data_IF_699377891791
#
_entry.id   IF_699377891791
#
_cell.length_a   1.000
_cell.length_b   1.000
_cell.length_c   1.000
_cell.angle_alpha   90.00
_cell.angle_beta   90.00
_cell.angle_gamma   90.00
#
_symmetry.space_group_name_H-M   'P 1'
#
loop_
_entity.id
_entity.type
_entity.pdbx_description
1 polymer ?
#
# COMPACT_ATOMS: atom_id res chain seq x y z
N UNK A 1 6.07 84.49 -39.73
CA UNK A 1 6.73 83.99 -38.63
C UNK A 1 7.37 82.58 -38.81
N UNK A 2 8.58 83.05 -39.13
CA UNK A 2 9.80 82.51 -38.67
C UNK A 2 9.84 81.63 -37.63
N UNK A 3 10.85 80.84 -37.94
CA UNK A 3 11.86 80.62 -38.45
C UNK A 3 12.68 79.05 -38.52
N UNK A 4 13.24 78.54 -39.62
CA UNK A 4 14.30 77.43 -40.09
C UNK A 4 15.68 77.20 -39.10
N UNK A 5 16.02 76.23 -38.89
CA UNK A 5 17.42 75.76 -38.75
C UNK A 5 18.06 74.84 -38.74
N UNK A 6 18.22 73.67 -39.12
CA UNK A 6 19.39 73.19 -39.08
C UNK A 6 20.38 73.27 -38.24
N UNK A 7 21.27 71.72 -37.83
CA UNK A 7 22.75 71.29 -37.03
C UNK A 7 22.27 70.13 -36.70
N UNK A 8 23.22 69.20 -37.84
CA UNK A 8 24.26 68.98 -37.92
C UNK A 8 25.06 67.70 -36.94
N UNK A 9 24.65 66.24 -37.10
CA UNK A 9 25.52 65.69 -37.04
C UNK A 9 26.59 65.17 -36.70
N UNK A 10 26.59 64.21 -35.63
CA UNK A 10 27.48 63.22 -35.45
C UNK A 10 28.16 61.92 -34.77
N UNK A 11 28.20 61.01 -34.76
CA UNK A 11 29.10 59.89 -33.94
C UNK A 11 28.17 58.81 -33.88
N UNK A 12 27.90 57.81 -34.26
CA UNK A 12 27.93 56.22 -34.11
C UNK A 12 28.88 55.85 -33.17
N UNK A 13 28.55 55.36 -32.24
CA UNK A 13 29.46 54.08 -30.87
C UNK A 13 28.05 53.36 -30.37
N UNK A 14 28.16 52.27 -31.51
CA UNK A 14 27.25 50.69 -30.00
C UNK A 14 27.74 50.47 -29.38
N UNK A 15 27.65 51.18 -28.36
CA UNK A 15 29.08 49.84 -27.24
C UNK A 15 27.35 49.17 -26.56
N UNK A 16 27.93 47.69 -26.95
CA UNK A 16 27.38 45.96 -26.95
C UNK A 16 27.87 45.87 -25.14
N UNK A 17 27.41 45.56 -24.29
CA UNK A 17 28.24 45.20 -23.42
C UNK A 17 28.18 43.21 -23.19
N UNK A 18 29.08 42.55 -24.12
CA UNK A 18 29.58 41.75 -23.87
C UNK A 18 28.43 40.64 -23.06
N UNK A 19 28.48 39.61 -24.53
CA UNK A 19 27.56 38.50 -23.75
C UNK A 19 28.14 37.79 -22.57
N UNK A 20 27.20 37.51 -21.31
CA UNK A 20 27.31 36.81 -20.32
C UNK A 20 27.16 35.55 -21.09
N UNK A 21 27.91 34.82 -20.52
CA UNK A 21 28.09 33.19 -20.49
C UNK A 21 26.93 32.65 -20.26
N UNK A 22 26.47 31.92 -21.08
CA UNK A 22 25.08 30.72 -19.99
C UNK A 22 25.90 29.78 -19.46
N UNK A 23 26.33 30.00 -17.93
CA UNK A 23 26.53 28.49 -17.24
C UNK A 23 25.59 27.47 -17.49
N UNK A 24 26.24 26.68 -18.26
CA UNK A 24 25.15 25.53 -18.49
C UNK A 24 24.17 25.28 -17.07
N UNK A 25 22.81 24.60 -17.07
CA UNK A 25 22.28 24.14 -16.21
C UNK A 25 22.01 22.39 -15.67
N UNK A 26 23.15 21.99 -16.58
CA UNK A 26 23.11 20.15 -17.03
C UNK A 26 24.07 20.07 -16.11
N UNK A 27 24.47 20.61 -15.17
CA UNK A 27 25.77 19.88 -14.21
C UNK A 27 25.28 19.46 -12.99
N UNK A 28 24.12 20.65 -12.46
CA UNK A 28 23.34 20.62 -10.84
C UNK A 28 22.35 19.21 -11.41
N UNK A 29 21.97 19.17 -12.03
CA UNK A 29 21.10 17.76 -12.88
C UNK A 29 21.56 16.86 -12.81
N UNK A 30 22.85 16.80 -13.35
CA UNK A 30 23.63 15.85 -13.75
C UNK A 30 24.12 15.37 -12.15
N UNK A 31 24.85 15.61 -11.07
CA UNK A 31 24.78 15.48 -9.88
C UNK A 31 23.42 14.96 -9.20
N UNK A 32 22.59 15.56 -9.28
CA UNK A 32 21.14 15.12 -8.37
C UNK A 32 21.09 13.85 -8.74
N UNK A 33 20.88 13.17 -10.66
CA UNK A 33 20.62 12.50 -10.91
C UNK A 33 21.47 11.13 -10.99
N UNK A 34 23.40 11.44 -10.59
CA UNK A 34 23.83 10.57 -9.91
C UNK A 34 24.00 10.00 -8.61
N UNK A 35 23.35 11.18 -8.03
CA UNK A 35 22.96 10.22 -6.88
C UNK A 35 21.48 9.45 -6.98
N UNK A 36 20.63 9.69 -7.52
CA UNK A 36 19.51 9.06 -7.58
C UNK A 36 19.59 7.67 -8.03
N UNK A 37 20.84 7.59 -9.18
CA UNK A 37 21.22 6.25 -10.10
C UNK A 37 22.33 5.55 -8.66
N UNK A 38 22.05 6.01 -8.16
CA UNK A 38 23.52 5.14 -7.19
C UNK A 38 22.76 4.45 -5.58
N UNK A 39 21.51 4.21 -6.20
CA UNK A 39 20.73 3.49 -4.93
C UNK A 39 19.97 2.52 -5.77
N UNK A 40 20.41 2.32 -6.76
CA UNK A 40 20.51 0.92 -7.85
C UNK A 40 21.28 0.19 -7.63
N UNK A 41 21.83 -0.27 -6.90
CA UNK A 41 22.53 -1.14 -6.14
C UNK A 41 21.86 -1.88 -4.43
N UNK A 42 20.66 -1.49 -4.74
CA UNK A 42 19.99 -2.31 -3.68
C UNK A 42 19.76 -3.64 -3.89
N UNK A 43 20.48 -4.43 -2.98
CA UNK A 43 21.04 -5.82 -2.88
C UNK A 43 19.91 -6.86 -3.48
N UNK A 44 19.65 -7.28 -4.00
CA UNK A 44 18.37 -7.40 -5.81
C UNK A 44 17.98 -8.87 -4.51
N UNK A 45 18.08 -9.65 -3.43
CA UNK A 45 17.06 -10.17 -2.58
C UNK A 45 17.16 -10.14 -1.61
N UNK A 46 17.06 -8.96 -1.01
CA UNK A 46 16.64 -8.07 0.08
C UNK A 46 15.07 -8.38 0.54
N UNK A 47 14.59 -9.33 1.87
CA UNK A 47 13.40 -9.75 1.83
C UNK A 47 12.37 -8.19 2.55
N UNK A 48 11.45 -7.46 1.82
CA UNK A 48 10.40 -6.61 2.36
C UNK A 48 10.43 -6.90 3.84
N UNK A 49 10.82 -5.56 4.28
CA UNK A 49 10.15 -5.55 6.04
C UNK A 49 8.67 -5.54 6.06
N UNK A 50 8.65 -6.80 7.31
CA UNK A 50 7.36 -7.34 7.57
C UNK A 50 6.96 -8.65 6.45
N UNK A 51 7.19 -9.16 5.94
CA UNK A 51 7.36 -10.12 5.05
C UNK A 51 6.84 -11.26 5.43
N UNK A 52 8.24 -11.87 6.60
CA UNK A 52 8.31 -13.31 6.93
C UNK A 52 7.54 -13.49 7.95
N UNK A 53 6.86 -12.78 8.86
CA UNK A 53 5.66 -13.18 9.73
C UNK A 53 4.08 -12.25 9.28
N UNK A 54 4.29 -12.10 7.73
CA UNK A 54 3.34 -12.13 7.28
C UNK A 54 2.77 -12.78 6.93
N UNK A 55 1.26 -13.41 7.05
CA UNK A 55 0.78 -14.71 6.49
C UNK A 55 0.57 -14.90 4.74
N UNK A 56 0.54 -15.71 4.39
CA UNK A 56 0.97 -16.08 2.87
C UNK A 56 -0.24 -15.66 2.32
N UNK A 57 -1.56 -16.27 1.92
CA UNK A 57 -3.05 -16.00 1.54
C UNK A 57 -3.74 -15.97 2.60
N UNK A 58 -4.86 -15.34 2.31
CA UNK A 58 -5.94 -15.25 2.76
C UNK A 58 -7.01 -16.42 2.24
N UNK A 59 -8.53 -16.57 2.91
CA UNK A 59 -9.98 -17.34 2.07
C UNK A 59 -10.10 -16.19 0.98
N UNK A 60 -10.78 -17.66 0.19
CA UNK A 60 -11.39 -17.19 -1.15
C UNK A 60 -12.51 -15.89 -1.00
N UNK A 61 -12.65 -14.85 -1.79
CA UNK A 61 -13.66 -13.96 -1.92
C UNK A 61 -14.22 -14.48 -2.75
N UNK A 62 -15.48 -14.71 -3.06
CA UNK A 62 -16.55 -14.66 -3.99
C UNK A 62 -16.55 -16.45 -4.69
N UNK A 63 -15.87 -17.13 -3.80
CA UNK A 63 -15.24 -18.43 -4.38
C UNK A 63 -14.18 -18.49 -5.72
N UNK A 64 -13.66 -17.35 -5.85
CA UNK A 64 -12.15 -17.42 -7.03
C UNK A 64 -10.90 -16.57 -6.30
N UNK A 65 -11.24 -15.28 -5.67
CA UNK A 65 -10.39 -14.47 -5.30
C UNK A 65 -9.33 -14.89 -4.26
N UNK A 66 -8.23 -14.93 -4.48
CA UNK A 66 -7.05 -15.06 -3.31
C UNK A 66 -5.98 -14.09 -2.95
N UNK A 67 -6.52 -13.29 -1.70
CA UNK A 67 -5.98 -12.19 -1.70
C UNK A 67 -4.01 -12.57 -0.90
N UNK A 68 -3.44 -12.41 -1.14
CA UNK A 68 -2.13 -12.82 -1.08
C UNK A 68 -1.13 -11.96 -1.02
N UNK A 69 -0.35 -12.47 -0.19
CA UNK A 69 1.45 -11.61 -0.04
C UNK A 69 1.88 -11.52 -1.35
N UNK A 70 2.78 -10.97 -1.43
CA UNK A 70 3.80 -11.19 -2.94
C UNK A 70 4.74 -13.02 -2.78
N UNK A 71 4.55 -13.89 -3.58
CA UNK A 71 5.43 -14.88 -3.70
C UNK A 71 6.59 -14.27 -3.78
N UNK A 72 7.96 -14.68 -2.89
CA UNK A 72 9.47 -14.93 -3.63
C UNK A 72 9.53 -15.87 -4.28
N UNK A 73 10.12 -15.65 -5.43
CA UNK A 73 11.48 -16.74 -5.79
C UNK A 73 12.47 -17.79 -5.34
N UNK A 74 12.97 -18.60 -6.27
CA UNK A 74 13.80 -19.52 -5.23
C UNK A 74 14.81 -18.54 -5.40
N UNK A 75 15.48 -17.74 -5.63
CA UNK A 75 16.66 -16.76 -5.72
C UNK A 75 16.42 -16.16 -3.86
N UNK A 76 15.20 -16.03 -3.29
CA UNK A 76 15.35 -15.77 -1.66
C UNK A 76 15.71 -16.85 -0.68
N UNK A 77 16.29 -18.11 -1.59
CA UNK A 77 15.69 -19.25 -0.22
C UNK A 77 17.24 -19.24 0.73
N UNK A 78 18.18 -18.53 0.07
CA UNK A 78 19.51 -18.17 0.81
C UNK A 78 19.20 -17.44 2.43
N UNK A 79 18.11 -16.52 1.86
CA UNK A 79 17.51 -15.85 3.15
C UNK A 79 16.19 -16.10 3.63
N UNK A 80 15.51 -17.04 3.96
CA UNK A 80 14.26 -17.61 3.90
C UNK A 80 14.59 -19.16 4.62
N UNK A 81 14.13 -18.97 6.15
CA UNK A 81 13.96 -20.53 6.61
C UNK A 81 13.00 -21.24 6.13
N UNK A 82 12.93 -22.26 5.69
CA UNK A 82 12.50 -23.41 4.71
C UNK A 82 11.37 -23.38 4.97
N UNK A 83 10.63 -23.39 6.31
CA UNK A 83 9.48 -23.34 6.96
C UNK A 83 8.60 -21.85 6.23
N UNK A 84 9.10 -20.66 6.28
CA UNK A 84 9.08 -19.53 5.69
C UNK A 84 8.39 -19.33 4.28
N UNK A 85 9.04 -20.53 3.42
CA UNK A 85 9.56 -20.38 1.44
C UNK A 85 7.88 -20.49 1.58
N UNK A 86 7.85 -19.22 0.74
CA UNK A 86 6.71 -18.93 -0.44
C UNK A 86 7.08 -18.38 -1.43
N UNK A 87 6.48 -19.17 -2.47
CA UNK A 87 7.03 -19.00 -4.15
C UNK A 87 5.77 -19.40 -5.07
N UNK A 88 5.87 -19.24 -6.26
CA UNK A 88 5.28 -19.83 -7.38
C UNK A 88 5.22 -21.71 -7.20
N UNK A 89 6.47 -21.93 -7.08
CA UNK A 89 6.39 -23.30 -7.25
C UNK A 89 6.26 -24.37 -6.16
N UNK A 90 6.10 -23.26 -4.72
CA UNK A 90 5.39 -23.90 -3.55
C UNK A 90 4.07 -23.94 -3.72
N UNK A 91 3.45 -22.83 -4.48
CA UNK A 91 1.93 -23.04 -4.74
C UNK A 91 1.43 -23.75 -6.06
N UNK A 92 2.52 -23.97 -6.81
CA UNK A 92 2.06 -24.75 -8.21
C UNK A 92 1.84 -26.19 -7.15
N UNK A 93 3.04 -26.94 -6.49
CA UNK A 93 3.07 -28.45 -5.81
C UNK A 93 2.13 -28.65 -4.90
N UNK A 94 2.11 -27.26 -3.47
CA UNK A 94 1.15 -27.53 -2.73
C UNK A 94 -0.19 -26.59 -2.31
N UNK A 95 -0.42 -25.92 -3.15
CA UNK A 95 -1.45 -24.41 -2.85
C UNK A 95 -2.63 -25.38 -3.49
N UNK A 96 -3.27 -24.98 -2.56
CA UNK A 96 -4.93 -26.01 -2.39
C UNK A 96 -5.70 -26.14 -4.02
N UNK A 97 -5.12 -24.95 -4.56
CA UNK A 97 -6.55 -24.93 -6.11
C UNK A 97 -5.31 -24.25 -7.45
N UNK A 98 -5.53 -24.70 -8.40
CA UNK A 98 -5.11 -24.20 -9.72
C UNK A 98 -5.50 -22.74 -10.05
N UNK A 99 -4.27 -22.00 -10.07
CA UNK A 99 -4.36 -20.31 -10.27
C UNK A 99 -4.59 -20.44 -11.59
N UNK A 100 -5.74 -19.57 -12.25
CA UNK A 100 -5.55 -19.43 -13.54
C UNK A 100 -4.90 -18.14 -14.01
N UNK A 101 -5.21 -16.79 -13.11
CA UNK A 101 -4.61 -15.40 -13.29
C UNK A 101 -3.81 -15.09 -12.13
N UNK A 102 -3.09 -13.91 -11.75
CA UNK A 102 -1.93 -13.61 -10.84
C UNK A 102 -2.41 -12.07 -11.09
N UNK A 103 -3.14 -11.37 -10.43
CA UNK A 103 -2.69 -9.73 -10.54
C UNK A 103 -1.66 -9.38 -9.73
N UNK A 104 -0.80 -8.48 -9.75
CA UNK A 104 0.21 -7.93 -9.48
C UNK A 104 0.33 -6.32 -8.88
N UNK A 105 0.40 -6.24 -7.87
CA UNK A 105 -0.22 -4.75 -7.26
C UNK A 105 1.57 -3.76 -6.63
N UNK A 106 2.42 -4.75 -6.88
CA UNK A 106 3.51 -4.40 -6.53
C UNK A 106 4.16 -3.13 -8.24
N UNK A 107 4.74 -2.13 -7.42
CA UNK A 107 5.98 -1.07 -8.31
C UNK A 107 7.09 -1.66 -8.53
N UNK A 108 7.32 -2.64 -8.77
CA UNK A 108 9.03 -3.56 -8.62
C UNK A 108 8.59 -4.87 -9.64
N UNK A 109 9.16 -5.41 -10.28
CA UNK A 109 9.65 -6.92 -10.72
C UNK A 109 10.73 -7.50 -10.14
N UNK A 110 11.49 -7.36 -9.44
CA UNK A 110 12.35 -7.99 -8.10
C UNK A 110 11.93 -9.31 -7.43
N UNK A 111 10.64 -9.37 -7.29
CA UNK A 111 10.75 -10.52 -6.62
C UNK A 111 9.82 -12.22 -7.27
N UNK A 112 9.62 -12.18 -8.28
CA UNK A 112 10.06 -13.20 -9.03
C UNK A 112 9.73 -12.92 -10.83
N UNK A 113 9.87 -13.65 -11.65
CA UNK A 113 9.58 -13.79 -12.95
C UNK A 113 8.53 -14.69 -13.60
N UNK A 114 7.27 -13.66 -14.14
CA UNK A 114 6.03 -14.14 -14.36
C UNK A 114 6.41 -15.34 -15.45
N UNK A 115 7.23 -14.89 -16.18
CA UNK A 115 7.06 -15.99 -17.71
C UNK A 115 8.16 -17.02 -17.30
N UNK A 116 8.89 -17.26 -16.46
CA UNK A 116 8.84 -18.53 -16.07
C UNK A 116 8.93 -19.32 -14.85
N UNK A 117 8.20 -18.50 -13.91
CA UNK A 117 6.59 -19.28 -13.11
C UNK A 117 5.97 -19.37 -13.53
N UNK A 118 5.00 -18.66 -13.94
CA UNK A 118 3.74 -18.86 -13.97
C UNK A 118 3.26 -19.03 -15.79
N UNK A 119 3.99 -18.12 -16.58
CA UNK A 119 3.38 -18.99 -17.96
C UNK A 119 3.80 -19.95 -18.59
N UNK A 120 4.44 -20.63 -18.11
CA UNK A 120 5.16 -22.69 -18.45
C UNK A 120 3.26 -23.25 -17.91
N UNK A 121 2.95 -23.02 -16.78
CA UNK A 121 1.84 -23.73 -16.70
C UNK A 121 0.36 -22.89 -17.02
N UNK A 122 0.49 -22.14 -17.68
CA UNK A 122 -0.93 -21.71 -18.75
C UNK A 122 -0.88 -20.69 -17.47
N UNK A 123 -0.51 -19.95 -16.52
CA UNK A 123 -1.54 -19.24 -15.54
C UNK A 123 -1.08 -17.75 -16.23
N UNK A 124 -1.93 -16.91 -16.54
CA UNK A 124 -1.71 -15.48 -17.23
C UNK A 124 -1.63 -14.51 -16.09
N UNK A 125 -0.72 -13.48 -16.39
CA UNK A 125 -0.60 -12.33 -15.09
C UNK A 125 -0.62 -10.66 -15.97
N UNK A 126 -1.08 -10.12 -14.57
CA UNK A 126 -0.84 -8.77 -15.31
C UNK A 126 -0.73 -8.17 -14.46
N UNK A 127 -0.01 -7.32 -14.43
CA UNK A 127 0.86 -6.06 -13.95
C UNK A 127 0.33 -4.99 -13.52
N UNK A 128 -0.59 -4.59 -12.56
CA UNK A 128 -1.10 -3.12 -12.54
C UNK A 128 -0.14 -2.01 -11.00
N UNK A 129 0.75 -1.76 -11.44
CA UNK A 129 1.81 -0.45 -11.02
C UNK A 129 1.21 0.76 -10.38
N UNK A 130 0.35 -0.04 -8.78
CA UNK A 130 0.63 1.00 -8.18
C UNK A 130 1.72 2.11 -7.55
N UNK A 131 1.77 3.60 -8.07
CA UNK A 131 2.54 4.36 -7.86
C UNK A 131 3.04 4.52 -6.12
N UNK A 132 4.23 4.60 -5.33
CA UNK A 132 4.88 4.60 -4.34
C UNK A 132 4.04 6.07 -3.22
N UNK A 133 4.50 5.80 -2.19
CA UNK A 133 3.97 6.76 -0.91
C UNK A 133 2.55 7.29 -0.64
N UNK A 134 1.78 6.52 0.23
CA UNK A 134 1.08 6.46 1.24
C UNK A 134 -0.23 6.81 0.64
N UNK A 135 -0.75 6.76 -0.95
CA UNK A 135 -1.37 6.95 -2.08
C UNK A 135 -2.46 5.69 -2.03
N UNK A 136 -3.57 5.84 -2.12
CA UNK A 136 -4.17 4.89 -2.61
C UNK A 136 -4.31 4.22 -3.67
N UNK A 137 -4.58 3.46 -4.71
CA UNK A 137 -4.31 3.18 -6.30
C UNK A 137 -5.37 4.60 -7.00
N UNK A 138 -4.75 4.60 -8.29
CA UNK A 138 -5.89 5.69 -8.43
C UNK A 138 -6.77 5.06 -9.60
N UNK A 139 -7.73 5.97 -10.03
CA UNK A 139 -9.15 5.25 -10.74
C UNK A 139 -9.04 4.59 -11.93
N UNK A 140 -7.97 4.53 -12.61
CA UNK A 140 -7.38 4.10 -13.72
C UNK A 140 -6.83 2.38 -13.17
N UNK A 141 -6.18 2.60 -12.50
CA UNK A 141 -5.74 1.37 -11.86
C UNK A 141 -6.66 0.57 -11.33
N UNK A 142 -7.95 1.17 -10.47
CA UNK A 142 -8.81 0.69 -9.84
C UNK A 142 -9.77 0.04 -11.41
N UNK A 143 -10.02 1.19 -12.14
CA UNK A 143 -11.12 0.69 -13.63
C UNK A 143 -10.20 -0.59 -14.01
N UNK A 144 -8.60 -0.56 -14.40
CA UNK A 144 -7.96 -2.07 -14.99
C UNK A 144 -8.26 -3.23 -14.25
N UNK A 145 -7.72 -3.35 -12.75
CA UNK A 145 -8.53 -4.60 -11.79
C UNK A 145 -9.63 -4.76 -11.67
N UNK A 146 -10.48 -4.15 -12.24
CA UNK A 146 -12.35 -4.40 -12.12
C UNK A 146 -12.75 -5.00 -13.41
N UNK A 147 -11.93 -4.44 -14.21
CA UNK A 147 -12.15 -5.38 -15.37
C UNK A 147 -11.35 -6.52 -15.43
N UNK A 148 -10.19 -6.51 -15.58
CA UNK A 148 -9.64 -8.08 -15.56
C UNK A 148 -10.29 -9.05 -14.35
N UNK A 149 -10.67 -8.68 -13.64
CA UNK A 149 -11.40 -9.68 -12.39
C UNK A 149 -13.05 -10.11 -12.98
N UNK A 150 -13.50 -9.07 -13.72
CA UNK A 150 -14.85 -9.31 -14.78
C UNK A 150 -14.90 -10.12 -15.36
N UNK A 151 -13.59 -9.95 -16.54
CA UNK A 151 -13.10 -11.11 -17.66
C UNK A 151 -12.83 -12.30 -17.13
N UNK A 152 -11.80 -12.13 -15.73
CA UNK A 152 -11.82 -13.48 -15.62
C UNK A 152 -12.70 -14.49 -14.59
N UNK A 153 -13.35 -13.96 -13.98
CA UNK A 153 -14.69 -14.31 -13.59
C UNK A 153 -15.68 -15.14 -14.66
N UNK A 154 -16.00 -14.65 -16.06
CA UNK A 154 -16.71 -14.70 -16.21
C UNK A 154 -16.31 -15.92 -17.27
N UNK A 155 -14.89 -16.07 -17.87
CA UNK A 155 -14.23 -17.05 -18.48
C UNK A 155 -13.34 -18.07 -18.30
N UNK A 156 -12.96 -18.24 -16.73
CA UNK A 156 -11.86 -18.67 -16.08
C UNK A 156 -12.35 -19.67 -15.10
N UNK A 157 -13.56 -19.82 -14.36
CA UNK A 157 -14.19 -20.47 -13.37
C UNK A 157 -14.25 -21.89 -13.83
N UNK A 158 -13.82 -22.75 -12.91
CA UNK A 158 -13.35 -22.71 -11.53
C UNK A 158 -11.81 -21.79 -10.92
N UNK A 159 -10.73 -22.01 -12.23
CA UNK A 159 -9.39 -21.34 -11.59
C UNK A 159 -9.79 -20.10 -10.60
N UNK A 160 -8.49 -19.94 -9.71
CA UNK A 160 -8.55 -19.08 -9.29
C UNK A 160 -7.63 -17.74 -9.14
N UNK A 161 -8.34 -16.83 -9.31
CA UNK A 161 -7.53 -15.27 -9.21
C UNK A 161 -6.45 -14.75 -8.13
N UNK A 162 -5.18 -14.83 -7.98
CA UNK A 162 -4.40 -14.53 -6.86
C UNK A 162 -3.86 -12.85 -6.85
N UNK A 163 -4.82 -12.43 -6.25
CA UNK A 163 -3.93 -11.04 -6.16
C UNK A 163 -3.57 -10.66 -4.94
N UNK A 164 -2.37 -9.93 -5.31
CA UNK A 164 -1.17 -9.54 -4.39
C UNK A 164 -0.28 -7.93 -4.51
N UNK A 165 -0.17 -7.45 -3.41
CA UNK A 165 0.77 -6.62 -3.14
C UNK A 165 2.27 -7.42 -2.63
N UNK A 166 2.85 -6.17 -1.63
CA UNK A 166 4.16 -6.51 -1.19
C UNK A 166 3.22 -7.44 0.07
N UNK A 167 2.25 -7.19 0.99
CA UNK A 167 1.76 -7.91 2.16
C UNK A 167 -0.06 -7.96 1.48
N UNK A 168 -0.27 -8.14 1.48
CA UNK A 168 -1.61 -8.42 0.70
C UNK A 168 -3.18 -7.82 1.48
N UNK A 169 -2.36 -6.52 2.01
CA UNK A 169 -3.60 -5.92 2.92
C UNK A 169 -4.50 -4.55 2.06
N UNK A 170 -3.39 -3.50 2.33
CA UNK A 170 -3.97 -2.29 1.97
C UNK A 170 -4.44 -2.32 0.30
N UNK A 171 -3.51 -2.49 -0.77
CA UNK A 171 -3.56 -2.08 -2.31
C UNK A 171 -4.70 -3.45 -2.43
N UNK A 172 -3.98 -4.77 -1.86
CA UNK A 172 -5.36 -5.30 -2.08
C UNK A 172 -6.68 -5.79 -2.07
N UNK A 173 -6.69 -5.06 -1.04
CA UNK A 173 -8.02 -5.10 -0.10
C UNK A 173 -8.93 -3.67 -0.89
N UNK A 174 -7.96 -2.60 -1.09
CA UNK A 174 -8.54 -1.15 -1.67
C UNK A 174 -8.62 -2.00 -3.38
N UNK A 175 -8.21 -2.46 -4.36
CA UNK A 175 -8.94 -3.11 -5.42
C UNK A 175 -9.67 -4.31 -5.09
N UNK A 176 -10.02 -5.16 -4.33
CA UNK A 176 -10.85 -5.80 -3.93
C UNK A 176 -12.33 -5.60 -3.29
N UNK A 177 -12.13 -4.32 -2.45
CA UNK A 177 -13.17 -3.83 -2.19
C UNK A 177 -14.00 -2.60 -3.08
N UNK A 178 -13.17 -2.35 -4.05
CA UNK A 178 -13.48 -1.21 -5.17
C UNK A 178 -14.47 -2.14 -6.30
N UNK A 179 -14.21 -3.49 -6.79
CA UNK A 179 -14.78 -4.62 -6.95
C UNK A 179 -15.59 -5.46 -6.81
N UNK A 180 -16.00 -5.40 -5.51
CA UNK A 180 -17.53 -5.95 -4.77
C UNK A 180 -18.10 -4.58 -4.81
N UNK A 181 -18.14 -4.08 -4.15
CA UNK A 181 -19.27 -2.52 -4.65
C UNK A 181 -19.95 -2.43 -5.93
N UNK A 182 -18.87 -2.45 -6.66
CA UNK A 182 -18.90 -2.38 -8.12
C UNK A 182 -19.91 -3.80 -9.05
N UNK A 183 -19.62 -5.08 -8.74
CA UNK A 183 -20.10 -6.34 -8.95
C UNK A 183 -21.42 -6.54 -8.15
N UNK A 184 -21.92 -5.70 -7.04
CA UNK A 184 -23.02 -6.00 -6.08
C UNK A 184 -23.75 -4.49 -5.62
N UNK A 185 -24.67 -4.92 -6.43
CA UNK A 185 -25.45 -3.39 -6.36
C UNK A 185 -25.85 -2.48 -5.10
N UNK A 186 -25.88 -4.12 -3.94
CA UNK A 186 -26.97 -3.49 -2.62
C UNK A 186 -25.49 -3.69 -1.61
N UNK A 187 -24.27 -4.23 -1.99
CA UNK A 187 -23.12 -3.94 -0.84
C UNK A 187 -23.04 -2.52 -0.62
N UNK A 188 -22.84 -1.96 0.77
CA UNK A 188 -22.18 -1.49 1.22
C UNK A 188 -20.71 -1.22 1.29
N UNK A 189 -20.13 -0.27 1.39
CA UNK A 189 -18.49 0.12 1.77
C UNK A 189 -18.00 -0.68 3.09
N UNK A 190 -18.99 -0.87 4.02
CA UNK A 190 -18.80 -1.21 5.54
C UNK A 190 -18.92 -2.77 5.14
N UNK A 191 -20.27 -3.55 4.54
CA UNK A 191 -19.99 -4.82 4.27
C UNK A 191 -18.96 -5.42 3.12
N UNK A 192 -18.43 -4.74 2.47
CA UNK A 192 -17.12 -5.24 1.41
C UNK A 192 -15.91 -5.15 2.17
N UNK A 193 -15.87 -4.02 3.09
CA UNK A 193 -14.79 -4.01 4.26
C UNK A 193 -14.61 -5.01 5.29
N UNK A 194 -15.75 -5.43 5.34
CA UNK A 194 -16.29 -7.00 6.44
C UNK A 194 -16.12 -8.19 5.79
N UNK A 195 -16.21 -8.21 4.57
CA UNK A 195 -16.21 -9.52 3.56
C UNK A 195 -14.36 -9.46 2.86
N UNK A 196 -13.37 -8.28 3.09
CA UNK A 196 -12.08 -8.27 3.31
C UNK A 196 -11.68 -8.73 4.81
N UNK A 197 -12.14 -8.14 5.42
CA UNK A 197 -11.43 -8.51 6.69
C UNK A 197 -11.85 -9.82 7.09
N UNK A 198 -13.10 -10.59 7.06
CA UNK A 198 -13.08 -12.27 7.51
C UNK A 198 -12.37 -13.06 6.47
N UNK A 199 -12.04 -12.07 5.11
CA UNK A 199 -11.00 -13.36 4.14
C UNK A 199 -9.52 -13.18 4.60
N UNK A 200 -9.12 -12.07 5.04
CA UNK A 200 -7.48 -11.56 5.17
C UNK A 200 -7.98 -10.89 6.55
N UNK A 201 -7.71 -11.30 7.24
CA UNK A 201 -7.05 -10.56 8.59
C UNK A 201 -6.54 -9.59 9.15
N UNK A 202 -5.77 -8.02 9.33
CA UNK A 202 -6.65 -7.56 9.76
C UNK A 202 -7.31 -7.03 8.92
N UNK A 203 -7.36 -7.02 7.04
CA UNK A 203 -8.15 -6.42 6.56
C UNK A 203 -7.39 -5.04 5.91
N UNK A 204 -7.95 -4.29 5.59
CA UNK A 204 -7.29 -2.79 5.43
C UNK A 204 -6.75 -2.09 6.53
N UNK A 205 -5.98 -1.93 6.66
CA UNK A 205 -4.82 -1.16 8.30
C UNK A 205 -5.15 0.13 8.23
N UNK A 206 -4.58 0.79 6.80
CA UNK A 206 -4.12 2.39 7.32
C UNK A 206 -5.66 2.97 6.90
N UNK A 207 -5.85 3.98 7.51
CA UNK A 207 -6.99 4.95 7.69
C UNK A 207 -7.11 5.68 6.62
N UNK A 208 -6.45 6.26 5.79
CA UNK A 208 -6.04 7.40 4.34
C UNK A 208 -7.27 6.16 3.18
N UNK A 209 -6.80 4.49 3.40
CA UNK A 209 -7.60 3.75 2.37
C UNK A 209 -8.96 3.51 2.92
N UNK A 210 -9.35 3.57 3.80
CA UNK A 210 -10.25 3.11 4.52
C UNK A 210 -11.51 4.59 4.07
N UNK A 211 -10.73 5.50 4.40
CA UNK A 211 -11.52 6.85 4.22
C UNK A 211 -11.73 7.12 2.93
N UNK A 212 -10.74 7.58 2.06
CA UNK A 212 -10.77 7.04 0.62
C UNK A 212 -11.94 6.55 -0.07
N UNK A 213 -12.43 5.13 0.18
CA UNK A 213 -13.53 4.12 -0.02
C UNK A 213 -14.53 4.72 0.60
N UNK A 214 -14.85 4.87 1.48
CA UNK A 214 -16.19 6.26 2.03
C UNK A 214 -16.38 7.33 1.30
N UNK A 215 -15.74 8.16 1.34
CA UNK A 215 -15.43 9.24 0.16
C UNK A 215 -15.80 8.73 -1.43
N UNK A 216 -15.20 8.20 -1.53
CA UNK A 216 -16.01 7.44 -3.70
C UNK A 216 -17.16 6.88 -3.76
N UNK A 217 -17.04 6.67 -2.73
CA UNK A 217 -19.04 5.91 -2.68
C UNK A 217 -20.09 6.23 -1.74
N UNK A 218 -19.34 7.75 -1.30
CA UNK A 218 -20.42 8.87 -1.12
C UNK A 218 -21.51 8.16 0.53
N UNK A 219 -20.48 7.18 1.08
CA UNK A 219 -20.91 6.55 2.03
C UNK A 219 -20.45 7.86 3.49
N UNK A 220 -21.31 7.61 4.55
CA UNK A 220 -20.85 8.25 5.44
C UNK A 220 -19.81 6.83 6.27
N UNK A 221 -18.77 7.20 6.92
CA UNK A 221 -18.23 6.47 7.48
C UNK A 221 -18.40 6.09 8.93
N UNK A 222 -19.37 4.79 9.84
CA UNK A 222 -19.89 4.48 10.81
C UNK A 222 -19.15 5.47 11.64
N UNK A 223 -19.58 5.88 13.15
CA UNK A 223 -18.58 6.10 14.17
C UNK A 223 -17.63 5.02 14.79
N UNK A 224 -18.46 3.88 14.82
CA UNK A 224 -18.27 2.25 15.56
C UNK A 224 -17.01 1.82 14.06
N UNK A 225 -17.06 2.51 13.02
CA UNK A 225 -16.02 1.97 12.48
C UNK A 225 -14.18 2.12 12.57
N UNK A 226 -13.97 1.03 13.48
CA UNK A 226 -12.58 1.50 14.08
C UNK A 226 -11.70 1.11 13.28
N UNK A 227 -10.57 1.77 12.42
CA UNK A 227 -9.38 1.38 11.85
C UNK A 227 -8.64 0.12 12.39
N UNK A 228 -8.58 -0.71 11.88
CA UNK A 228 -7.63 -1.97 12.71
C UNK A 228 -6.32 -1.60 12.80
N UNK A 229 -5.31 -1.54 13.95
CA UNK A 229 -4.40 -1.44 14.10
C UNK A 229 -3.11 -2.06 13.54
N UNK A 230 -2.23 -0.98 13.01
CA UNK A 230 -0.73 -2.28 12.46
C UNK A 230 -0.66 -3.29 12.69
N UNK A 231 -0.79 -4.31 12.11
CA UNK A 231 -0.45 -5.61 12.26
C UNK A 231 1.36 -5.86 13.11
N UNK A 232 1.47 -6.54 14.10
CA UNK A 232 2.49 -6.83 15.10
C UNK A 232 3.87 -7.29 13.73
N UNK A 233 3.07 -8.14 12.81
CA UNK A 233 4.28 -8.48 11.59
C UNK A 233 4.77 -7.44 11.06
N UNK A 234 4.36 -5.93 11.01
CA UNK A 234 4.67 -5.14 10.24
C UNK A 234 5.11 -3.89 10.75
N UNK A 235 5.12 -3.61 12.54
CA UNK A 235 5.66 -2.68 13.07
C UNK A 235 7.40 -2.78 12.85
N UNK A 236 7.91 -1.63 12.97
CA UNK A 236 8.81 -1.38 12.97
C UNK A 236 9.51 -1.26 14.55
N UNK A 237 10.69 -1.62 14.70
CA UNK A 237 10.93 -1.64 16.24
C UNK A 237 11.19 -0.48 16.97
N UNK A 238 10.73 0.95 16.07
CA UNK A 238 10.93 2.11 16.65
C UNK A 238 9.26 2.52 17.33
N UNK A 239 8.33 1.67 16.83
CA UNK A 239 7.08 1.83 16.82
C UNK A 239 6.37 1.26 18.27
N UNK A 240 7.26 0.23 18.61
CA UNK A 240 7.36 -0.37 19.91
C UNK A 240 7.04 0.73 21.16
N UNK A 241 7.62 1.59 21.34
CA UNK A 241 7.98 2.33 22.32
C UNK A 241 6.96 3.86 22.49
N UNK A 242 6.10 3.52 22.18
CA UNK A 242 4.74 4.47 22.30
C UNK A 242 4.05 3.67 23.79
N UNK A 243 3.93 4.12 25.31
CA UNK A 243 3.70 3.84 26.10
C UNK A 243 2.22 3.78 26.22
N UNK A 244 1.75 2.24 26.29
CA UNK A 244 0.58 2.14 26.52
C UNK A 244 0.18 2.88 27.76
N UNK A 245 -0.55 4.07 27.46
CA UNK A 245 -1.16 4.90 29.16
C UNK A 245 -2.46 4.00 28.92
N UNK A 246 -2.89 3.55 30.55
CA UNK A 246 -3.86 2.83 31.16
C UNK A 246 -4.98 3.90 31.01
N UNK A 247 -5.54 3.44 30.53
CA UNK A 247 -6.94 4.19 30.78
C UNK A 247 -7.14 4.25 32.25
N UNK A 248 -7.19 6.04 32.32
CA UNK A 248 -7.53 6.90 33.97
C UNK A 248 -9.47 6.37 33.86
N UNK A 249 -9.54 4.88 33.59
CA UNK A 249 -10.79 4.72 34.79
C UNK A 249 -11.39 3.65 35.75
N UNK A 250 -9.70 2.79 36.09
CA UNK A 250 -9.78 1.79 37.51
C UNK A 250 -9.52 2.67 38.94
N UNK A 251 -8.89 3.96 38.58
CA UNK A 251 -8.52 4.21 40.07
C UNK A 251 -9.16 4.89 40.97
N UNK A 252 -10.27 5.04 40.71
CA UNK A 252 -11.07 6.35 41.63
C UNK A 252 -12.40 5.24 42.51
N UNK A 253 -12.01 4.01 42.66
CA UNK A 253 -12.27 3.16 43.21
C UNK A 253 -11.73 2.85 44.50
N UNK A 254 -10.68 2.98 45.19
CA UNK A 254 -9.58 2.73 46.04
C UNK A 254 -9.83 3.60 47.50
N UNK A 255 -9.80 5.43 47.07
CA UNK A 255 -9.65 6.25 48.01
C UNK A 255 -11.03 6.74 48.38
N UNK A 256 -12.40 6.23 48.79
CA UNK A 256 -13.04 6.62 49.50
C UNK A 256 -13.74 5.59 50.29
N UNK A 257 -12.71 4.77 51.29
CA UNK A 257 -13.25 4.12 52.63
C UNK A 257 -12.05 4.10 53.31
N UNK A 258 -11.68 5.57 53.86
CA UNK A 258 -11.31 6.07 55.29
C UNK A 258 -11.60 7.16 55.44
N UNK A 259 -12.90 7.04 55.57
CA UNK A 259 -12.82 7.90 56.96
C UNK A 259 -13.55 7.37 58.00
N UNK A 260 -12.49 7.71 59.02
CA UNK A 260 -12.71 7.47 61.07
C UNK A 260 -13.51 8.20 61.09
N UNK A 261 -15.05 7.49 61.90
CA UNK A 261 -15.55 8.43 63.24
C UNK A 261 -16.01 7.08 63.77
N UNK A 262 -15.53 7.32 65.29
CA UNK A 262 -16.32 6.84 66.40
C UNK A 262 -15.10 6.22 66.64
N UNK A 263 -15.00 6.79 67.93
CA UNK A 263 -14.25 5.54 69.47
C UNK A 263 -15.08 6.09 70.63
N UNK A 264 -15.93 5.63 71.33
CA UNK A 264 -15.93 5.73 73.00
C UNK A 264 -16.95 4.75 73.76
N UNK A 265 -17.21 3.79 73.54
CA UNK A 265 -16.76 3.40 75.23
C UNK A 265 -18.26 2.95 75.95
N UNK A 266 -18.43 2.12 76.68
CA UNK A 266 -18.92 1.46 77.93
C UNK A 266 -18.13 -0.08 78.55
N UNK A 267 -17.82 0.57 79.85
CA UNK A 267 -17.47 -0.40 80.92
C UNK A 267 -17.54 0.68 81.81
N UNK A 268 -18.78 0.73 82.45
CA UNK A 268 -18.91 1.11 83.90
C UNK A 268 -20.65 1.09 83.81
#
# INVERSE_FOLDING_TARGET
MITTMYSEESRRRSYLPRKRHLENPSEEHSKRSRHYHRDQYQNTNSIPHGWLDCPSFGKEIGGFIIPSKVPLSESYNDHLPPDKRYSFKYWLSNGPKKLGLVIDLTNTTRYYNPSTELRREGIEYVKIRCCGRDSVPDNVSVNTFVHEVNQFERYNFPKKLLVHCTHGHNRTGFMIVHYLMRSRPMMSVTQALKTFYDARPPGIYKADYIDALYSFYNEVKPESAVCPQTPEWKRSENESLSPCVPSLQEEVKVIKKMSIDDPNWSMV
#
